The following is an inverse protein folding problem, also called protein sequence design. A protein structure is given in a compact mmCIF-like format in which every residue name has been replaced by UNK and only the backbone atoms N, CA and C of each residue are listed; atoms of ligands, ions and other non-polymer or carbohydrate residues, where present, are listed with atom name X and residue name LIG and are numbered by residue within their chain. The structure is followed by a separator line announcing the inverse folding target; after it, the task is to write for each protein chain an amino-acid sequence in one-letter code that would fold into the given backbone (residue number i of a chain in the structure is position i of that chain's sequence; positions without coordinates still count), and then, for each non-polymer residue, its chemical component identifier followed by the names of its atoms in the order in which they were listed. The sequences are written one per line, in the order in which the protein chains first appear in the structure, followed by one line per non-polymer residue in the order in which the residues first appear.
data_IF_694015931222
#
_entry.id   IF_694015931222
#
_cell.length_a   1.000
_cell.length_b   1.000
_cell.length_c   1.000
_cell.angle_alpha   90.00
_cell.angle_beta   90.00
_cell.angle_gamma   90.00
#
_symmetry.space_group_name_H-M   'P 1'
#
loop_
_entity.id
_entity.type
_entity.pdbx_description
1 polymer ?
#
# COMPACT_ATOMS: atom_id res chain seq x y z
N UNK A 1 10.55 0.30 20.84
CA UNK A 1 8.98 0.04 19.54
C UNK A 1 8.04 0.98 19.73
N UNK A 2 7.46 1.78 21.22
CA UNK A 2 6.21 2.71 21.06
C UNK A 2 6.69 3.72 20.51
N UNK A 3 7.67 4.41 20.45
CA UNK A 3 8.22 6.25 19.53
C UNK A 3 8.20 6.02 18.42
N UNK A 4 8.50 4.69 17.88
CA UNK A 4 8.30 4.36 16.28
C UNK A 4 6.62 4.54 15.99
N UNK A 5 6.27 3.74 16.47
CA UNK A 5 4.27 3.28 16.06
C UNK A 5 3.74 5.01 16.61
N UNK A 6 4.46 5.24 17.23
CA UNK A 6 3.89 6.82 17.42
C UNK A 6 4.12 7.97 16.46
N UNK A 7 5.79 8.00 15.91
CA UNK A 7 5.62 8.69 14.98
C UNK A 7 5.16 7.93 13.85
N UNK A 8 4.67 7.07 13.49
CA UNK A 8 3.96 6.86 12.13
C UNK A 8 2.63 6.68 12.05
N UNK A 9 2.05 6.49 13.41
CA UNK A 9 0.69 6.89 13.60
C UNK A 9 0.64 9.05 13.72
N UNK A 10 1.28 9.12 14.22
CA UNK A 10 1.43 10.55 14.12
C UNK A 10 1.70 11.44 12.69
N UNK A 11 2.35 10.28 12.13
CA UNK A 11 2.52 11.10 10.85
C UNK A 11 1.45 10.50 10.07
N UNK A 12 0.90 9.45 10.08
CA UNK A 12 -0.47 8.72 9.40
C UNK A 12 -1.54 9.57 9.69
N UNK A 13 -1.63 10.36 10.70
CA UNK A 13 -2.87 11.17 11.50
C UNK A 13 -2.36 12.83 11.18
N UNK A 14 -1.34 12.87 10.98
CA UNK A 14 -0.86 14.45 10.90
C UNK A 14 -1.06 14.98 9.19
N UNK A 15 -1.35 13.68 8.24
CA UNK A 15 -1.21 13.72 7.19
C UNK A 15 -2.91 14.21 6.72
N UNK A 16 -3.69 13.78 7.21
CA UNK A 16 -5.25 13.70 6.56
C UNK A 16 -5.53 15.18 7.84
N UNK A 17 -4.96 15.47 8.68
CA UNK A 17 -5.22 16.79 9.52
C UNK A 17 -4.45 17.84 8.79
N UNK A 18 -3.62 17.82 8.26
CA UNK A 18 -2.94 19.19 7.78
C UNK A 18 -3.86 19.88 6.12
N UNK A 19 -4.69 18.96 6.03
CA UNK A 19 -5.71 19.11 4.87
C UNK A 19 -6.98 19.95 5.20
N UNK A 20 -6.99 20.91 6.29
CA UNK A 20 -7.93 21.66 6.68
C UNK A 20 -8.17 23.23 4.95
N UNK A 21 -9.17 23.65 4.92
CA UNK A 21 -9.93 24.65 4.22
C UNK A 21 -10.53 24.90 2.56
N UNK A 22 -11.59 24.79 2.26
CA UNK A 22 -11.98 25.58 1.44
C UNK A 22 -12.51 25.56 -0.23
N UNK A 23 -13.37 25.58 -0.26
CA UNK A 23 -14.07 26.06 -1.55
C UNK A 23 -14.25 25.84 -2.72
N UNK A 24 -14.84 24.98 -4.14
CA UNK A 24 -15.70 24.95 -4.94
C UNK A 24 -14.25 25.02 -7.00
N UNK A 25 -15.01 24.31 -7.66
CA UNK A 25 -14.95 23.93 -9.30
C UNK A 25 -14.55 22.73 -9.55
N UNK A 26 -15.13 21.76 -10.62
CA UNK A 26 -15.38 20.68 -10.97
C UNK A 26 -13.97 19.50 -11.76
N UNK A 27 -14.33 18.14 -10.70
CA UNK A 27 -14.09 17.11 -11.87
C UNK A 27 -14.82 15.88 -10.96
N UNK A 28 -15.38 15.05 -12.36
CA UNK A 28 -16.72 13.76 -12.02
C UNK A 28 -15.78 12.84 -11.80
N UNK A 29 -16.18 12.01 -10.76
CA UNK A 29 -16.79 10.65 -11.20
C UNK A 29 -17.62 10.37 -10.32
N UNK A 30 -19.06 10.81 -10.12
CA UNK A 30 -20.42 10.92 -9.53
C UNK A 30 -21.33 11.23 -10.62
N UNK A 31 -21.20 11.64 -11.64
CA UNK A 31 -22.76 12.23 -12.16
C UNK A 31 -23.76 10.46 -11.90
N UNK A 32 -23.98 10.21 -10.56
CA UNK A 32 -25.14 9.17 -10.69
C UNK A 32 -25.91 9.51 -9.75
N UNK A 33 -27.09 10.17 -10.17
CA UNK A 33 -28.18 10.36 -8.91
C UNK A 33 -27.89 10.38 -7.45
N UNK A 34 -28.18 11.44 -6.54
CA UNK A 34 -28.13 11.78 -5.05
C UNK A 34 -28.99 11.05 -4.60
N UNK A 35 -29.90 10.05 -4.89
CA UNK A 35 -30.73 9.17 -4.11
C UNK A 35 -30.87 8.12 -4.42
N UNK A 36 -30.21 7.47 -5.59
CA UNK A 36 -29.39 6.02 -5.54
C UNK A 36 -28.09 5.67 -4.92
N UNK A 37 -26.89 6.91 -5.25
CA UNK A 37 -25.80 6.25 -4.80
C UNK A 37 -25.57 6.12 -2.83
N UNK A 38 -26.29 6.28 -2.26
CA UNK A 38 -26.60 5.28 -0.64
C UNK A 38 -26.16 3.81 -0.67
N UNK A 39 -26.56 3.28 -0.83
CA UNK A 39 -26.56 1.64 -0.75
C UNK A 39 -25.04 1.14 -1.82
N UNK A 40 -24.93 1.67 -2.77
CA UNK A 40 -23.65 1.34 -3.17
C UNK A 40 -22.48 1.69 -2.73
N UNK A 41 -22.46 3.37 -2.03
CA UNK A 41 -21.31 3.44 -1.16
C UNK A 41 -21.21 2.78 0.32
N UNK A 42 -22.92 2.11 0.56
CA UNK A 42 -22.76 1.01 1.84
C UNK A 42 -22.16 -0.15 1.29
N UNK A 43 -22.55 -0.62 0.20
CA UNK A 43 -22.02 -1.68 -0.55
C UNK A 43 -20.36 -2.00 -1.02
N UNK A 44 -19.84 -1.26 -1.15
CA UNK A 44 -18.50 -0.30 -1.51
C UNK A 44 -17.76 -1.08 0.04
N UNK A 45 -18.38 -0.38 1.08
CA UNK A 45 -17.37 -0.34 2.18
C UNK A 45 -17.56 -1.79 3.04
N UNK A 46 -18.87 -2.64 2.32
CA UNK A 46 -18.44 -4.06 3.08
C UNK A 46 -17.84 -4.86 1.87
N UNK A 47 -17.89 -4.60 0.98
CA UNK A 47 -16.71 -5.54 0.15
C UNK A 47 -15.37 -5.13 0.42
N UNK A 48 -15.11 -3.93 0.76
CA UNK A 48 -13.71 -3.40 1.24
C UNK A 48 -13.33 -4.02 2.46
N UNK A 49 -14.13 -4.35 3.59
CA UNK A 49 -13.94 -4.82 4.53
C UNK A 49 -13.85 -6.61 4.79
N UNK A 50 -14.97 -7.33 3.99
CA UNK A 50 -15.03 -7.95 3.32
C UNK A 50 -13.34 -8.96 2.99
N UNK A 51 -13.06 -8.32 1.82
CA UNK A 51 -11.86 -8.72 1.10
C UNK A 51 -10.44 -8.11 2.08
N UNK A 52 -10.75 -7.56 3.06
CA UNK A 52 -9.85 -6.59 3.78
C UNK A 52 -9.56 -7.79 4.89
N UNK A 53 -10.99 -8.08 5.54
CA UNK A 53 -10.82 -9.50 6.38
C UNK A 53 -9.78 -10.21 5.68
N UNK A 54 -10.32 -11.16 4.76
CA UNK A 54 -9.57 -12.22 3.76
C UNK A 54 -8.59 -11.96 3.74
N UNK A 55 -7.81 -10.13 3.09
CA UNK A 55 -6.60 -10.36 3.23
C UNK A 55 -5.55 -10.16 4.14
N UNK A 56 -6.22 -9.82 5.55
CA UNK A 56 -6.00 -10.07 6.78
C UNK A 56 -5.75 -11.57 7.16
N UNK A 57 -6.51 -12.75 6.68
CA UNK A 57 -6.42 -13.85 7.15
C UNK A 57 -4.78 -14.91 6.44
N UNK A 58 -4.49 -13.90 5.36
CA UNK A 58 -3.19 -14.85 4.24
C UNK A 58 -2.40 -14.59 4.55
N UNK A 59 -1.70 -14.12 6.22
CA UNK A 59 -0.21 -14.33 6.47
C UNK A 59 -0.84 -14.82 7.94
N UNK A 60 -2.28 -15.52 8.65
CA UNK A 60 -2.27 -16.32 9.19
C UNK A 60 -2.89 -17.86 8.67
N UNK A 61 -2.95 -17.60 7.73
CA UNK A 61 -3.65 -18.93 6.98
C UNK A 61 -2.52 -19.46 6.17
N UNK A 62 -1.46 -19.01 5.74
CA UNK A 62 -0.23 -19.29 5.39
C UNK A 62 0.61 -20.17 6.33
N UNK A 63 0.14 -20.17 7.56
CA UNK A 63 0.81 -21.38 8.63
C UNK A 63 0.27 -22.73 9.17
N UNK A 64 -0.91 -22.50 8.54
CA UNK A 64 -1.93 -23.95 8.48
C UNK A 64 -2.28 -24.61 7.05
N UNK A 65 -2.53 -23.68 6.08
CA UNK A 65 -1.96 -24.45 4.52
C UNK A 65 -0.73 -24.73 3.99
N UNK A 66 -0.65 -26.00 3.71
CA UNK A 66 0.65 -26.30 3.18
C UNK A 66 1.05 -26.05 1.53
N UNK A 67 -0.19 -25.28 1.09
CA UNK A 67 0.26 -24.72 -0.38
C UNK A 67 0.71 -22.98 -0.21
N UNK A 68 0.28 -22.50 0.89
CA UNK A 68 1.18 -20.99 0.97
C UNK A 68 2.09 -21.15 1.92
N UNK A 69 2.76 -22.49 1.98
CA UNK A 69 4.32 -22.51 2.49
C UNK A 69 5.21 -21.54 1.63
N UNK A 70 6.01 -20.95 1.65
CA UNK A 70 6.84 -19.40 0.72
C UNK A 70 7.92 -20.42 0.28
N UNK A 71 8.29 -22.22 0.51
CA UNK A 71 8.72 -22.85 -0.27
C UNK A 71 8.35 -23.25 -1.24
N UNK A 72 6.78 -22.93 -1.88
CA UNK A 72 6.24 -23.68 -2.88
C UNK A 72 6.80 -22.66 -4.14
N UNK A 73 6.44 -23.55 -5.20
CA UNK A 73 6.65 -22.90 -6.23
C UNK A 73 5.06 -22.08 -6.93
N UNK A 74 4.12 -22.22 -6.70
CA UNK A 74 2.64 -21.84 -6.69
C UNK A 74 2.66 -20.31 -5.88
N UNK A 75 3.71 -20.34 -4.86
CA UNK A 75 3.48 -19.30 -3.92
C UNK A 75 4.03 -17.84 -4.63
N UNK A 76 5.17 -18.04 -5.32
CA UNK A 76 6.79 -17.51 -5.93
C UNK A 76 5.23 -16.50 -7.33
N UNK A 77 4.48 -17.93 -7.72
CA UNK A 77 3.86 -17.16 -9.23
C UNK A 77 2.64 -16.54 -8.61
N UNK A 78 1.77 -16.62 -7.58
CA UNK A 78 0.95 -15.80 -7.08
C UNK A 78 1.55 -14.28 -6.65
N UNK A 79 2.49 -14.78 -6.09
CA UNK A 79 3.25 -13.04 -5.88
C UNK A 79 3.35 -12.08 -6.89
N UNK A 80 3.93 -12.95 -7.56
CA UNK A 80 4.06 -12.01 -8.93
C UNK A 80 2.91 -11.36 -9.72
N UNK A 81 2.40 -12.36 -9.81
CA UNK A 81 0.86 -11.97 -10.26
C UNK A 81 0.01 -11.16 -10.30
N UNK A 82 0.12 -10.89 -8.41
CA UNK A 82 0.17 -9.85 -7.81
C UNK A 82 0.77 -8.29 -8.14
N UNK A 83 1.98 -8.29 -7.94
CA UNK A 83 2.99 -7.33 -8.48
C UNK A 83 2.73 -6.75 -9.58
N UNK A 84 2.27 -7.87 -10.29
CA UNK A 84 2.36 -7.14 -11.36
C UNK A 84 1.24 -6.63 -11.58
N UNK A 85 0.23 -6.76 -11.02
CA UNK A 85 -1.34 -6.03 -10.91
C UNK A 85 -1.23 -4.88 -9.99
N UNK A 86 -0.52 -4.83 -9.03
CA UNK A 86 -0.21 -3.20 -8.41
C UNK A 86 0.63 -2.18 -9.28
N UNK A 87 1.72 -2.76 -10.39
CA UNK A 87 3.00 -2.28 -10.62
C UNK A 87 1.74 -1.24 -12.02
N UNK A 88 0.56 -2.38 -13.05
CA UNK A 88 -0.20 -1.93 -13.50
C UNK A 88 -1.22 -0.58 -12.92
N UNK A 89 -1.82 -1.08 -12.01
CA UNK A 89 -2.61 -0.59 -11.06
C UNK A 89 -2.05 1.51 -11.22
N UNK A 90 -0.94 1.52 -10.87
CA UNK A 90 0.30 2.38 -10.28
C UNK A 90 0.33 3.58 -11.05
N UNK A 91 0.90 2.54 -12.73
CA UNK A 91 1.16 3.18 -13.76
C UNK A 91 -0.03 3.73 -14.60
N UNK A 92 -0.82 2.75 -14.95
CA UNK A 92 -2.03 2.79 -16.07
C UNK A 92 -3.67 3.94 -15.44
N UNK A 93 -3.90 3.30 -13.96
CA UNK A 93 -4.98 3.98 -13.40
C UNK A 93 -4.71 5.28 -12.92
N UNK A 94 -3.78 5.21 -11.65
CA UNK A 94 -3.52 5.99 -10.53
C UNK A 94 -3.15 7.25 -11.05
N UNK A 95 -1.63 7.01 -11.59
CA UNK A 95 -0.60 8.05 -11.71
C UNK A 95 -1.06 8.61 -13.17
N UNK A 96 -2.06 8.59 -14.36
CA UNK A 96 -2.47 9.46 -14.95
C UNK A 96 -3.74 10.25 -14.68
N UNK A 97 -4.80 9.50 -13.76
CA UNK A 97 -5.73 10.32 -12.96
C UNK A 97 -5.48 11.20 -12.19
N UNK A 98 -4.01 11.14 -11.37
CA UNK A 98 -2.73 12.38 -11.14
C UNK A 98 -2.48 13.66 -12.00
N UNK A 99 -2.57 12.95 -13.17
CA UNK A 99 -2.04 14.13 -14.33
C UNK A 99 -3.34 15.04 -14.45
N UNK A 100 -4.45 14.13 -14.50
CA UNK A 100 -5.68 14.65 -15.29
C UNK A 100 -6.28 15.98 -14.11
N UNK A 101 -6.18 15.45 -12.72
CA UNK A 101 -6.55 16.33 -11.95
C UNK A 101 -5.32 17.37 -11.65
N UNK A 102 -4.34 17.36 -12.03
CA UNK A 102 -3.68 18.59 -11.80
C UNK A 102 -3.63 19.16 -12.77
N UNK A 103 -3.34 18.91 -14.43
CA UNK A 103 -3.65 19.79 -15.30
C UNK A 103 -5.00 19.80 -15.97
N UNK A 104 -6.08 19.88 -15.04
CA UNK A 104 -7.46 20.57 -15.21
C UNK A 104 -7.52 22.09 -15.56
N UNK A 105 -8.29 22.24 -16.56
CA UNK A 105 -8.64 23.79 -16.45
C UNK A 105 -9.36 24.47 -15.52
N UNK A 106 -9.58 23.99 -14.70
CA UNK A 106 -10.31 24.55 -13.24
C UNK A 106 -9.05 25.16 -12.60
N UNK A 107 -7.31 24.61 -12.46
CA UNK A 107 -6.50 25.11 -11.67
C UNK A 107 -6.09 26.64 -13.36
N UNK A 108 -4.83 27.49 -12.36
CA UNK A 108 -4.58 28.18 -12.51
C UNK A 108 -3.58 28.07 -13.75
N UNK A 109 -3.40 28.57 -15.34
CA UNK A 109 -2.27 27.59 -15.60
C UNK A 109 -0.84 27.47 -15.95
N UNK A 110 -0.03 28.77 -14.65
CA UNK A 110 1.39 28.43 -14.12
C UNK A 110 0.83 28.06 -12.39
N UNK A 111 1.49 27.73 -12.26
CA UNK A 111 2.83 26.66 -12.35
C UNK A 111 2.46 25.21 -12.61
N UNK A 112 1.09 24.69 -12.91
CA UNK A 112 0.51 23.70 -12.44
C UNK A 112 0.51 22.77 -14.57
N UNK A 113 0.40 23.68 -15.00
CA UNK A 113 0.89 23.13 -16.86
C UNK A 113 2.09 23.24 -17.07
N UNK A 114 2.84 24.13 -16.21
CA UNK A 114 4.19 24.09 -17.17
C UNK A 114 5.40 22.59 -16.68
N UNK A 115 4.85 21.72 -15.91
CA UNK A 115 5.95 20.89 -15.01
C UNK A 115 4.96 19.75 -14.70
N UNK A 116 5.26 18.06 -14.68
CA UNK A 116 4.75 17.09 -14.53
C UNK A 116 4.70 17.07 -12.75
N UNK A 117 3.73 17.94 -12.35
CA UNK A 117 4.10 17.54 -10.31
C UNK A 117 3.20 16.44 -10.08
N UNK A 118 2.46 15.54 -10.82
CA UNK A 118 2.48 14.46 -10.85
C UNK A 118 3.72 13.38 -10.45
N UNK A 119 4.08 13.94 -11.89
CA UNK A 119 5.20 12.37 -11.97
C UNK A 119 6.89 12.69 -10.58
N UNK A 120 6.66 14.11 -10.67
CA UNK A 120 7.32 14.31 -9.70
C UNK A 120 7.26 13.90 -8.12
N UNK A 121 5.88 14.12 -8.12
CA UNK A 121 5.27 13.68 -6.51
C UNK A 121 5.65 12.24 -6.54
N UNK A 122 5.13 11.32 -7.35
CA UNK A 122 5.53 9.98 -7.51
C UNK A 122 6.58 9.76 -7.48
N UNK A 123 8.30 9.84 -7.69
CA UNK A 123 9.24 9.71 -7.35
C UNK A 123 9.90 10.42 -6.24
N UNK A 124 9.14 11.37 -5.99
CA UNK A 124 9.90 11.58 -4.58
C UNK A 124 8.99 10.61 -3.26
N UNK A 125 8.00 10.04 -3.36
CA UNK A 125 7.50 9.21 -2.67
C UNK A 125 8.32 7.67 -2.97
N UNK A 126 8.30 7.32 -4.04
CA UNK A 126 10.07 6.59 -4.28
C UNK A 126 11.05 6.63 -3.72
N UNK A 127 11.60 7.37 -3.52
CA UNK A 127 12.71 7.85 -3.26
C UNK A 127 12.57 7.53 -1.53
N UNK A 128 11.73 8.64 -1.28
CA UNK A 128 11.05 8.55 0.51
C UNK A 128 10.86 7.26 0.94
N UNK A 129 10.26 6.76 0.13
CA UNK A 129 9.92 4.87 0.63
C UNK A 129 11.04 4.22 0.65
N UNK A 130 12.13 4.50 0.03
CA UNK A 130 13.05 3.46 -0.08
C UNK A 130 13.98 4.08 0.83
N UNK A 131 14.43 4.93 1.62
CA UNK A 131 15.06 5.96 2.22
C UNK A 131 14.12 5.30 3.73
N UNK A 132 12.82 5.45 3.86
CA UNK A 132 12.44 4.72 5.02
C UNK A 132 12.84 3.32 5.46
N UNK A 133 12.70 2.28 4.08
CA UNK A 133 12.60 0.95 4.03
C UNK A 133 14.19 0.80 4.54
N UNK A 134 15.29 1.67 3.82
CA UNK A 134 16.37 1.25 4.09
C UNK A 134 16.71 1.50 5.59
N UNK A 135 16.00 3.14 6.13
CA UNK A 135 16.23 2.93 7.31
C UNK A 135 16.07 2.06 8.25
N UNK A 136 14.43 1.59 8.21
CA UNK A 136 13.86 0.59 9.32
C UNK A 136 14.66 -0.55 8.91
N UNK A 137 14.89 -0.77 8.31
CA UNK A 137 16.24 -2.71 7.97
C UNK A 137 16.93 -2.29 8.29
N UNK A 138 17.81 -0.92 8.45
CA UNK A 138 19.30 -0.36 8.66
C UNK A 138 19.14 -0.97 10.41
N UNK A 139 18.02 -0.24 10.97
CA UNK A 139 17.29 -0.19 12.52
C UNK A 139 17.12 -1.50 13.63
N UNK A 140 16.37 -2.30 12.41
CA UNK A 140 16.14 -3.81 12.69
C UNK A 140 16.94 -4.57 12.76
N UNK A 141 18.32 -4.48 11.65
CA UNK A 141 19.20 -5.40 11.68
C UNK A 141 20.27 -5.09 12.83
N UNK A 142 20.53 -3.83 13.33
CA UNK A 142 21.47 -3.21 14.64
C UNK A 142 20.48 -3.57 15.87
N UNK A 143 19.41 -3.86 15.59
CA UNK A 143 18.66 -4.06 16.63
C UNK A 143 18.74 -5.52 17.47
N UNK A 144 18.60 -6.63 15.83
CA UNK A 144 18.56 -8.13 16.10
C UNK A 144 20.42 -8.52 15.83
N UNK A 145 21.33 -7.52 15.69
CA UNK A 145 22.46 -8.04 15.93
C UNK A 145 22.81 -7.67 17.55
N UNK A 146 22.41 -6.72 18.21
CA UNK A 146 22.72 -5.97 19.28
C UNK A 146 21.54 -7.87 20.72
N UNK A 147 20.97 -7.92 20.01
CA UNK A 147 20.27 -8.92 20.66
C UNK A 147 20.91 -10.55 20.64
N UNK A 148 21.36 -10.84 19.91
CA UNK A 148 21.70 -11.69 19.68
C UNK A 148 23.22 -12.00 20.34
N UNK A 149 23.97 -10.69 20.07
CA UNK A 149 25.13 -10.67 21.17
C UNK A 149 25.31 -10.76 22.31
N UNK A 150 23.54 -9.61 23.05
CA UNK A 150 23.22 -10.28 24.21
C UNK A 150 22.92 -11.33 25.21
N UNK A 151 21.81 -12.32 24.16
CA UNK A 151 21.57 -13.24 24.31
C UNK A 151 22.54 -14.19 24.33
N UNK A 152 24.10 -14.11 23.54
CA UNK A 152 25.41 -14.98 23.73
C UNK A 152 26.12 -14.38 24.89
N UNK A 153 25.62 -13.60 25.51
CA UNK A 153 26.92 -12.85 26.88
C UNK A 153 25.62 -13.35 28.13
N UNK A 154 24.34 -13.46 27.53
CA UNK A 154 23.54 -13.81 28.97
C UNK A 154 23.35 -15.58 29.02
N UNK A 155 24.50 -16.12 28.76
CA UNK A 155 24.70 -17.68 29.09
C UNK A 155 24.21 -17.60 30.50
N UNK A 156 23.45 -17.43 30.89
CA UNK A 156 22.91 -18.36 32.39
C UNK A 156 21.71 -17.40 32.79
N UNK A 157 20.28 -18.71 32.97
CA UNK A 157 19.31 -18.73 33.41
C UNK A 157 18.07 -18.37 32.32
N UNK A 158 17.13 -19.44 32.13
CA UNK A 158 15.50 -19.29 32.23
C UNK A 158 14.76 -19.72 30.97
N UNK A 159 15.31 -21.09 31.16
CA UNK A 159 13.59 -22.15 30.23
C UNK A 159 12.45 -20.61 30.36
N UNK A 160 12.05 -19.70 31.00
CA UNK A 160 10.76 -18.91 30.76
C UNK A 160 10.50 -18.09 29.31
N UNK A 161 11.78 -18.36 28.34
CA UNK A 161 12.18 -17.18 27.29
C UNK A 161 10.92 -18.03 26.41
N UNK A 162 10.97 -19.75 25.83
CA UNK A 162 10.22 -20.27 24.52
C UNK A 162 8.97 -20.14 25.11
N UNK A 163 8.42 -20.09 26.22
CA UNK A 163 6.77 -19.79 26.07
C UNK A 163 6.15 -18.50 26.11
N UNK A 164 6.87 -17.18 26.40
CA UNK A 164 6.89 -16.10 26.59
C UNK A 164 6.56 -15.26 24.89
N UNK A 165 8.10 -16.24 24.33
CA UNK A 165 7.99 -15.84 22.34
C UNK A 165 6.80 -15.83 21.48
N UNK A 166 6.56 -17.10 21.99
CA UNK A 166 5.30 -17.51 21.29
C UNK A 166 4.42 -16.77 21.30
N UNK A 167 4.12 -16.33 22.60
CA UNK A 167 2.77 -15.44 22.56
C UNK A 167 3.06 -14.02 22.18
N UNK A 168 4.55 -13.44 22.18
CA UNK A 168 4.56 -12.04 22.02
C UNK A 168 4.64 -12.19 20.65
N UNK A 169 5.11 -12.83 20.00
CA UNK A 169 5.10 -12.98 18.46
C UNK A 169 3.58 -13.15 17.76
N UNK A 170 2.65 -13.77 18.07
CA UNK A 170 1.30 -13.85 17.61
C UNK A 170 0.89 -12.64 18.27
N UNK A 171 0.39 -12.22 19.50
CA UNK A 171 -0.12 -10.91 20.43
C UNK A 171 0.53 -9.38 19.46
N UNK A 172 1.67 -9.60 18.77
CA UNK A 172 2.30 -8.20 18.17
C UNK A 172 2.04 -8.35 16.75
N UNK A 173 1.77 -9.48 16.00
CA UNK A 173 1.03 -10.02 14.44
C UNK A 173 -0.24 -9.19 14.87
N UNK A 174 -1.55 -9.85 15.80
CA UNK A 174 -2.53 -9.50 15.96
C UNK A 174 -3.06 -8.02 16.45
N UNK A 175 -1.76 -7.06 17.00
CA UNK A 175 -1.91 -6.21 17.23
C UNK A 175 -1.67 -5.53 15.71
N UNK A 176 -0.62 -5.32 14.86
CA UNK A 176 -0.14 -4.94 13.83
C UNK A 176 -1.61 -5.19 12.95
N UNK A 177 -2.34 -6.24 12.75
CA UNK A 177 -2.94 -6.53 11.92
C UNK A 177 -4.36 -5.85 11.88
N UNK A 178 -4.86 -5.93 13.52
CA UNK A 178 -5.99 -5.04 14.38
C UNK A 178 -5.94 -3.72 13.61
N UNK A 179 -4.70 -3.00 14.16
CA UNK A 179 -4.27 -2.33 13.53
C UNK A 179 -4.59 -1.21 12.16
N UNK A 180 -4.10 -2.01 11.25
CA UNK A 180 -4.11 -2.22 9.89
C UNK A 180 -5.94 -2.23 9.24
N UNK A 181 -6.62 -3.25 9.81
CA UNK A 181 -7.64 -3.43 9.52
C UNK A 181 -8.83 -2.10 10.41
N UNK A 182 -8.42 -1.53 11.42
CA UNK A 182 -9.23 -0.61 12.01
C UNK A 182 -8.78 1.08 10.95
N UNK A 183 -7.40 1.52 10.60
CA UNK A 183 -7.17 2.46 9.96
C UNK A 183 -7.95 2.24 8.33
N UNK A 184 -8.24 1.15 7.75
CA UNK A 184 -9.18 1.40 6.75
C UNK A 184 -10.51 1.68 6.46
N UNK A 185 -11.22 1.28 7.97
CA UNK A 185 -12.82 1.72 8.08
C UNK A 185 -12.66 3.40 8.69
N UNK A 186 -11.48 3.64 9.25
CA UNK A 186 -12.04 4.91 10.26
C UNK A 186 -11.02 5.97 8.94
N UNK A 187 -10.25 5.53 7.98
CA UNK A 187 -9.92 6.40 6.57
C UNK A 187 -11.26 6.58 5.84
N UNK A 188 -11.83 5.16 5.47
CA UNK A 188 -13.34 5.15 4.52
C UNK A 188 -14.42 6.33 5.71
N UNK A 189 -14.72 6.24 6.60
CA UNK A 189 -15.54 7.17 7.58
C UNK A 189 -14.89 8.77 7.71
N UNK A 190 -13.99 8.77 7.54
CA UNK A 190 -13.01 10.19 7.34
C UNK A 190 -13.29 10.84 5.88
N UNK A 191 -12.93 9.88 4.88
CA UNK A 191 -13.68 10.58 3.66
C UNK A 191 -15.16 10.42 3.09
N UNK A 192 -15.84 9.70 3.87
CA UNK A 192 -17.43 10.17 3.35
C UNK A 192 -17.81 11.60 4.32
N UNK A 193 -17.07 11.26 5.97
CA UNK A 193 -17.54 12.68 6.36
C UNK A 193 -17.18 14.01 5.81
N UNK A 194 -15.91 13.91 5.26
CA UNK A 194 -15.24 15.32 3.97
C UNK A 194 -15.86 15.24 2.94
N UNK A 195 -16.19 14.28 2.46
CA UNK A 195 -17.35 14.15 1.06
C UNK A 195 -18.57 14.73 1.10
N UNK A 196 -19.50 15.11 2.74
CA UNK A 196 -20.26 16.38 2.71
C UNK A 196 -19.87 17.83 2.56
N UNK A 197 -18.98 17.91 2.92
CA UNK A 197 -18.41 19.82 3.22
C UNK A 197 -17.47 19.60 1.68
N UNK A 198 -17.40 18.48 1.14
CA UNK A 198 -16.37 19.23 0.04
C UNK A 198 -17.41 18.86 -1.24
N UNK A 199 -17.28 20.42 -1.64
CA UNK A 199 -18.12 20.37 -3.30
C UNK A 199 -16.87 19.48 -3.90
N UNK A 200 -17.04 18.49 -4.74
CA UNK A 200 -16.23 17.72 -5.78
C UNK A 200 -15.87 18.77 -6.45
N UNK A 201 -15.91 19.92 -6.94
CA UNK A 201 -15.42 21.06 -7.45
C UNK A 201 -14.21 21.44 -6.89
N UNK A 202 -13.83 22.03 -5.63
CA UNK A 202 -13.22 22.97 -5.74
C UNK A 202 -11.39 22.87 -6.02
N UNK A 203 -10.72 23.64 -6.68
CA UNK A 203 -9.36 23.38 -7.39
C UNK A 203 -8.17 22.56 -6.00
N UNK A 204 -8.94 23.87 -4.99
CA UNK A 204 -7.98 22.67 -3.80
C UNK A 204 -8.23 21.39 -4.01
N UNK A 205 -9.23 20.58 -4.02
CA UNK A 205 -9.64 19.67 -3.84
C UNK A 205 -9.46 18.75 -4.99
N UNK A 206 -9.13 19.14 -6.11
CA UNK A 206 -8.25 18.59 -6.88
C UNK A 206 -6.55 18.57 -7.08
N UNK A 207 -6.07 19.52 -6.68
CA UNK A 207 -4.96 19.57 -6.17
C UNK A 207 -4.44 18.69 -5.08
N UNK A 208 -5.14 19.05 -3.93
CA UNK A 208 -4.96 17.65 -2.74
C UNK A 208 -5.41 16.26 -3.41
N UNK A 209 -6.31 15.75 -4.67
CA UNK A 209 -6.74 14.72 -4.61
C UNK A 209 -5.23 14.03 -5.98
N UNK A 210 -5.12 15.10 -6.68
CA UNK A 210 -4.22 14.75 -7.60
C UNK A 210 -2.56 14.61 -6.61
N UNK A 211 -2.16 15.56 -5.54
CA UNK A 211 -0.77 15.34 -5.30
C UNK A 211 -0.80 13.88 -4.32
N UNK A 212 -2.26 13.65 -3.93
CA UNK A 212 -2.56 12.29 -2.62
C UNK A 212 -2.32 11.33 -3.78
N UNK A 213 -2.49 11.15 -5.13
CA UNK A 213 -2.95 10.10 -6.06
C UNK A 213 -1.16 9.68 -6.42
N UNK A 214 -0.81 11.14 -6.62
CA UNK A 214 0.77 11.07 -7.38
C UNK A 214 1.66 10.01 -6.41
N UNK A 215 1.43 10.93 -5.35
CA UNK A 215 2.34 10.08 -3.66
C UNK A 215 2.03 8.35 -4.26
N UNK A 216 0.48 8.01 -4.20
CA UNK A 216 0.22 6.87 -3.72
C UNK A 216 0.61 6.09 -5.07
N UNK A 217 0.51 6.87 -6.16
CA UNK A 217 1.29 5.82 -7.26
C UNK A 217 2.70 5.50 -7.40
N UNK A 218 3.55 6.61 -6.59
CA UNK A 218 5.00 6.17 -6.56
C UNK A 218 5.19 5.30 -5.61
N UNK A 219 4.63 5.16 -4.21
CA UNK A 219 4.88 4.31 -3.54
C UNK A 219 3.66 2.56 -3.58
N UNK A 220 2.96 2.75 -4.78
CA UNK A 220 2.07 1.62 -4.88
C UNK A 220 3.85 0.76 -6.24
N UNK A 221 3.91 1.79 -6.99
CA UNK A 221 5.43 1.04 -7.97
C UNK A 221 6.95 0.96 -7.04
N UNK A 222 7.27 0.81 -5.66
CA UNK A 222 8.07 0.90 -5.35
C UNK A 222 7.98 -0.40 -4.81
N UNK A 223 6.54 -0.56 -3.97
CA UNK A 223 5.95 -1.66 -3.14
C UNK A 223 6.39 -2.84 -4.13
N UNK A 224 5.90 -2.63 -5.13
CA UNK A 224 5.81 -4.10 -6.62
C UNK A 224 7.44 -3.92 -7.26
N UNK A 225 7.82 -3.36 -7.61
CA UNK A 225 9.12 -3.14 -8.28
C UNK A 225 10.05 -3.71 -7.15
N UNK A 226 10.39 -3.32 -5.98
CA UNK A 226 11.87 -3.31 -5.04
C UNK A 226 11.09 -4.53 -4.00
N UNK A 227 9.54 -4.45 -3.42
CA UNK A 227 9.62 -5.03 -2.32
C UNK A 227 8.90 -6.54 -2.79
N UNK A 228 8.25 -7.16 -3.78
CA UNK A 228 7.65 -7.58 -4.00
C UNK A 228 9.11 -8.85 -5.49
N UNK A 229 9.12 -7.64 -6.37
CA UNK A 229 9.61 -8.57 -7.55
C UNK A 229 11.47 -8.37 -7.43
N UNK A 230 12.56 -7.54 -6.66
CA UNK A 230 13.55 -7.87 -6.47
C UNK A 230 13.63 -8.50 -5.10
N UNK A 231 12.74 -8.75 -4.39
CA UNK A 231 13.33 -9.62 -3.12
C UNK A 231 12.59 -11.23 -3.89
N UNK A 232 11.82 -11.48 -5.04
CA UNK A 232 11.36 -12.96 -5.79
C UNK A 232 12.62 -13.41 -6.96
N UNK A 233 13.03 -12.29 -7.14
CA UNK A 233 13.82 -12.44 -8.53
C UNK A 233 15.21 -12.76 -7.83
N UNK A 234 15.53 -12.16 -5.99
CA UNK A 234 17.07 -12.43 -5.48
C UNK A 234 16.86 -13.91 -5.04
N UNK A 235 15.73 -14.84 -4.99
CA UNK A 235 15.91 -15.84 -4.01
C UNK A 235 16.68 -17.06 -4.77
N UNK A 236 17.49 -17.61 -4.50
CA UNK A 236 18.11 -18.38 -4.57
C UNK A 236 17.52 -19.86 -5.16
N UNK A 237 16.51 -20.13 -4.92
CA UNK A 237 15.59 -21.22 -5.55
C UNK A 237 14.96 -21.00 -6.81
N UNK A 238 14.63 -19.59 -7.16
CA UNK A 238 14.44 -18.86 -8.63
C UNK A 238 15.06 -18.56 -9.07
N UNK A 239 16.17 -18.58 -8.90
CA UNK A 239 17.49 -18.23 -10.16
C UNK A 239 18.32 -19.56 -10.00
N UNK A 240 17.69 -20.83 -9.35
CA UNK A 240 18.06 -22.16 -9.44
C UNK A 240 17.02 -22.96 -10.95
N UNK A 241 15.89 -22.39 -11.07
CA UNK A 241 14.86 -23.09 -11.74
C UNK A 241 14.76 -22.43 -12.74
N UNK A 242 15.11 -22.16 -14.08
CA UNK A 242 14.65 -21.78 -14.98
C UNK A 242 12.86 -21.71 -15.47
N UNK A 243 12.75 -22.70 -15.54
CA UNK A 243 11.25 -22.99 -15.69
C UNK A 243 10.26 -22.30 -14.70
N UNK A 244 10.58 -21.84 -13.54
CA UNK A 244 10.07 -21.06 -12.25
C UNK A 244 10.06 -19.43 -12.29
N UNK A 245 11.18 -19.20 -13.11
CA UNK A 245 11.84 -18.07 -13.30
C UNK A 245 11.03 -17.70 -14.27
N UNK A 246 10.51 -18.74 -15.74
CA UNK A 246 9.92 -18.00 -16.69
C UNK A 246 8.72 -17.69 -16.29
N UNK A 247 8.22 -19.10 -15.61
CA UNK A 247 6.71 -18.78 -14.94
C UNK A 247 6.14 -17.86 -14.07
N UNK A 248 7.41 -17.14 -13.23
CA UNK A 248 7.14 -15.63 -12.81
C UNK A 248 6.91 -14.77 -13.59
N UNK A 249 7.93 -14.83 -15.14
CA UNK A 249 7.84 -13.60 -15.65
C UNK A 249 6.63 -13.38 -16.22
N UNK A 250 6.35 -14.49 -16.90
CA UNK A 250 4.90 -14.79 -17.48
C UNK A 250 3.69 -14.38 -16.86
N UNK A 251 3.58 -14.85 -15.27
CA UNK A 251 2.49 -14.35 -14.29
C UNK A 251 2.60 -12.82 -13.96
N UNK A 252 3.41 -12.56 -13.65
CA UNK A 252 3.76 -10.73 -13.89
C UNK A 252 3.11 -10.00 -15.12
N UNK A 253 3.23 -10.49 -16.22
CA UNK A 253 3.23 -9.72 -17.45
C UNK A 253 1.55 -10.32 -17.50
N UNK A 254 1.18 -11.59 -17.34
CA UNK A 254 -0.40 -11.81 -17.47
C UNK A 254 -0.85 -11.01 -16.20
N UNK A 255 -0.40 -10.71 -14.94
CA UNK A 255 -1.09 -9.90 -13.83
C UNK A 255 -1.18 -8.20 -14.58
N UNK A 256 -0.19 -7.79 -15.13
CA UNK A 256 -0.20 -6.73 -15.67
C UNK A 256 -0.93 -6.00 -16.96
N UNK A 257 -0.70 -7.19 -18.00
CA UNK A 257 -1.85 -6.86 -18.54
C UNK A 257 -3.36 -7.26 -18.66
N UNK A 258 -4.00 -8.38 -17.81
CA UNK A 258 -4.95 -8.41 -17.19
C UNK A 258 -5.54 -6.81 -16.50
N UNK A 259 -4.99 -6.60 -16.12
CA UNK A 259 -5.08 -5.16 -15.50
C UNK A 259 -5.27 -3.73 -16.43
N UNK A 260 -4.21 -3.56 -17.27
CA UNK A 260 -4.39 -3.00 -18.70
C UNK A 260 -5.34 -3.12 -19.13
N UNK A 261 -5.94 -4.51 -19.58
CA UNK A 261 -7.21 -4.58 -20.25
C UNK A 261 -8.44 -4.20 -19.82
N UNK A 262 -8.52 -3.91 -18.19
CA UNK A 262 -9.39 -3.47 -17.62
C UNK A 262 -9.51 -2.03 -17.93
N UNK A 263 -8.40 -1.76 -17.99
CA UNK A 263 -8.28 -0.01 -18.11
C UNK A 263 -8.95 0.33 -19.54
N UNK A 264 -9.30 -0.19 -20.24
CA UNK A 264 -9.23 0.07 -21.53
C UNK A 264 -11.39 -0.35 -21.61
N UNK A 265 -11.63 -0.84 -20.80
CA UNK A 265 -13.23 -1.21 -20.44
C UNK A 265 -13.71 -0.33 -19.57
N UNK A 266 -12.78 0.35 -18.27
CA UNK A 266 -12.99 1.18 -17.64
C UNK A 266 -13.61 2.69 -17.75
#
# INVERSE_FOLDING_TARGET
MRPLHIFLVLGLTLVPVAVHAGCDCAADEAGRDKSRARPLKIAAFFSILVCGSIGCLLPMLGRRVPLLRPETDVFFVVKAFAAGVILATGFIHILPDAFDKLTSSCLPDSPWQDFPFAGFGAMVAAIATLVVDTLATGYFNRMHYKQQAGARAAGRNGLGGCIVQAKFKLRSIVTMVLSFSLTTPVGILIGIGISSVYNENSPKALIVEGVLNSVAAGILVYMALVDLLAEDFMNPKVQGKAKLQLAINVSLLLGAGLMSLLAKWA
#
